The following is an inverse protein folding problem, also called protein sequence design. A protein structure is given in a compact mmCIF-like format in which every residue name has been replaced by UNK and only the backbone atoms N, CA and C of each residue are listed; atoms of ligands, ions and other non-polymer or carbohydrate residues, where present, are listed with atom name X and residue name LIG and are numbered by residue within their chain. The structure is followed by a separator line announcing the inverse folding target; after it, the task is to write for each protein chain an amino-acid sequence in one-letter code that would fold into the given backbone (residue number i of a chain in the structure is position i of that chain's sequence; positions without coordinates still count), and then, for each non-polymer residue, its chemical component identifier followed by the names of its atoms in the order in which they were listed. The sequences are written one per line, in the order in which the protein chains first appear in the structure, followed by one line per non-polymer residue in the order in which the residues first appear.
data_IF_367613686392
#
_entry.id   IF_367613686392
#
_cell.length_a   1.000
_cell.length_b   1.000
_cell.length_c   1.000
_cell.angle_alpha   90.00
_cell.angle_beta   90.00
_cell.angle_gamma   90.00
#
_symmetry.space_group_name_H-M   'P 1'
#
loop_
_entity.id
_entity.type
_entity.pdbx_description
1 polymer ?
#
# COMPACT_ATOMS: atom_id res chain seq x y z
N UNK A 1 -16.06 -9.19 15.94
CA UNK A 1 -14.16 -9.38 15.89
C UNK A 1 -13.55 -8.43 14.88
N UNK A 2 -12.78 -7.77 15.37
CA UNK A 2 -11.54 -6.57 14.82
C UNK A 2 -10.47 -8.34 14.21
N UNK A 3 -10.31 -7.29 13.23
CA UNK A 3 -9.51 -8.21 12.02
C UNK A 3 -7.97 -7.22 11.94
N UNK A 4 -7.02 -7.99 12.64
CA UNK A 4 -5.60 -7.65 12.54
C UNK A 4 -4.31 -7.71 11.64
N UNK A 5 -4.25 -6.72 10.87
CA UNK A 5 -2.93 -6.88 9.87
C UNK A 5 -1.97 -5.77 10.53
N UNK A 6 -0.14 -6.66 10.07
CA UNK A 6 0.51 -6.13 10.30
C UNK A 6 1.61 -5.79 9.62
N UNK A 7 2.12 -4.68 8.96
CA UNK A 7 2.78 -4.61 7.78
C UNK A 7 4.49 -4.19 8.10
N UNK A 8 5.04 -4.48 7.27
CA UNK A 8 6.76 -4.63 7.28
C UNK A 8 6.89 -3.84 6.35
N UNK A 9 8.28 -3.14 5.98
CA UNK A 9 8.48 -3.10 4.92
C UNK A 9 9.28 -3.64 4.61
N UNK A 10 9.70 -4.06 3.13
CA UNK A 10 9.74 -5.44 2.68
C UNK A 10 11.36 -5.34 3.27
N UNK A 11 12.24 -4.85 3.63
CA UNK A 11 13.63 -4.69 3.81
C UNK A 11 13.70 -5.08 4.81
N UNK A 12 12.98 -4.11 6.14
CA UNK A 12 13.07 -5.02 6.88
C UNK A 12 12.98 -6.21 7.20
N UNK A 13 11.57 -6.89 6.73
CA UNK A 13 11.07 -7.94 6.52
C UNK A 13 12.18 -9.09 6.23
N UNK A 14 12.45 -8.71 5.22
CA UNK A 14 13.59 -10.08 5.02
C UNK A 14 15.09 -9.75 5.74
N UNK A 15 15.52 -8.52 6.24
CA UNK A 15 16.64 -9.02 7.67
C UNK A 15 16.41 -9.32 8.26
N UNK A 16 15.03 -9.33 9.02
CA UNK A 16 14.81 -9.70 10.02
C UNK A 16 14.36 -11.03 10.29
N UNK A 17 13.86 -11.81 8.70
CA UNK A 17 13.93 -13.26 8.51
C UNK A 17 15.38 -13.97 8.50
N UNK A 18 16.11 -13.80 7.91
CA UNK A 18 17.71 -14.00 8.34
C UNK A 18 18.31 -13.92 9.31
N UNK A 19 17.82 -12.65 10.30
CA UNK A 19 18.64 -12.93 11.47
C UNK A 19 17.70 -13.61 12.32
N UNK A 20 16.73 -14.22 12.13
CA UNK A 20 16.04 -15.07 13.05
C UNK A 20 16.08 -16.38 12.68
N UNK A 21 16.42 -16.52 11.71
CA UNK A 21 17.06 -17.97 10.95
C UNK A 21 18.29 -18.49 11.28
N UNK A 22 19.03 -17.29 11.35
CA UNK A 22 20.52 -17.39 11.74
C UNK A 22 21.38 -18.55 12.72
N UNK A 23 19.99 -18.83 14.04
CA UNK A 23 20.57 -19.46 14.99
C UNK A 23 20.00 -21.07 14.69
N UNK A 24 19.23 -20.96 14.00
CA UNK A 24 18.89 -22.47 13.28
C UNK A 24 19.51 -23.76 13.31
N UNK A 25 19.19 -24.53 14.34
CA UNK A 25 17.57 -25.03 14.67
C UNK A 25 17.19 -24.16 16.20
N UNK A 26 17.90 -23.78 16.43
CA UNK A 26 17.71 -23.14 17.76
C UNK A 26 16.76 -21.89 17.96
N UNK A 27 15.67 -21.98 18.67
CA UNK A 27 14.63 -20.14 18.42
C UNK A 27 15.57 -19.27 18.32
N UNK A 28 14.91 -18.26 17.95
CA UNK A 28 15.28 -16.40 18.32
C UNK A 28 14.05 -15.80 18.23
N UNK A 29 14.51 -14.89 18.69
CA UNK A 29 13.34 -14.15 18.56
C UNK A 29 13.94 -12.43 18.80
N UNK A 30 13.02 -11.22 18.58
CA UNK A 30 13.08 -9.73 18.72
C UNK A 30 11.91 -9.23 19.38
N UNK A 31 12.07 -7.77 19.26
CA UNK A 31 10.50 -6.99 19.83
C UNK A 31 10.45 -6.20 18.73
N UNK A 32 9.79 -6.20 17.94
CA UNK A 32 8.76 -5.00 16.59
C UNK A 32 8.20 -3.95 17.46
N UNK A 33 9.22 -2.58 16.64
CA UNK A 33 7.84 -1.21 17.56
C UNK A 33 6.70 -1.00 16.25
N UNK A 34 5.55 -0.85 16.61
CA UNK A 34 5.07 -0.89 15.46
C UNK A 34 4.17 0.66 15.75
N UNK A 35 3.48 1.59 14.99
CA UNK A 35 2.39 2.41 15.04
C UNK A 35 0.94 1.69 14.76
N UNK A 36 0.02 2.03 15.58
CA UNK A 36 -1.06 1.90 15.37
C UNK A 36 -1.94 2.29 14.95
N UNK A 37 -3.17 1.98 13.34
CA UNK A 37 -4.18 2.52 13.51
C UNK A 37 -5.50 1.81 12.95
N UNK A 38 -6.25 2.54 12.34
CA UNK A 38 -7.85 2.18 12.50
C UNK A 38 -7.69 1.97 11.12
N UNK A 39 -8.37 0.88 10.37
CA UNK A 39 -8.56 1.04 8.67
C UNK A 39 -9.88 1.16 8.55
N UNK A 40 -10.90 1.26 9.72
CA UNK A 40 -12.06 1.57 9.59
C UNK A 40 -12.58 0.54 10.75
N UNK A 41 -14.15 0.17 10.51
CA UNK A 41 -14.74 -0.07 12.31
C UNK A 41 -13.86 -1.53 12.33
N UNK A 42 -14.15 -1.98 11.68
CA UNK A 42 -13.43 -3.82 12.40
C UNK A 42 -12.44 -3.77 11.92
N UNK A 43 -11.27 -3.13 11.44
CA UNK A 43 -10.43 -3.54 10.62
C UNK A 43 -8.97 -2.09 11.28
N UNK A 44 -7.69 -3.38 12.06
CA UNK A 44 -6.93 -2.48 12.90
C UNK A 44 -5.38 -3.15 12.23
N UNK A 45 -4.14 -1.97 12.33
CA UNK A 45 -3.76 -1.85 11.50
C UNK A 45 -2.25 -2.05 12.10
N UNK A 46 -0.87 -2.72 12.33
CA UNK A 46 0.01 -2.48 13.02
C UNK A 46 1.21 -1.60 11.85
N UNK A 47 2.14 -1.04 12.10
CA UNK A 47 2.97 -0.32 11.30
C UNK A 47 4.16 -1.16 11.55
N UNK A 48 5.26 -1.65 11.63
CA UNK A 48 6.22 -1.83 11.55
C UNK A 48 6.90 -1.19 11.80
N UNK A 49 7.92 -0.23 12.58
CA UNK A 49 9.14 0.84 12.06
C UNK A 49 10.42 0.52 12.58
N UNK A 50 10.38 0.00 14.10
CA UNK A 50 11.79 -0.55 14.40
C UNK A 50 11.89 -1.78 14.93
N UNK A 51 12.73 -2.20 15.06
CA UNK A 51 13.40 -3.55 15.55
C UNK A 51 13.90 -3.34 16.77
N UNK A 52 13.91 -4.02 17.46
CA UNK A 52 14.66 -4.27 19.09
C UNK A 52 15.44 -5.61 18.94
N UNK A 53 16.81 -5.60 18.57
CA UNK A 53 17.21 -6.84 19.05
C UNK A 53 18.01 -7.33 20.13
N UNK A 54 18.00 -8.58 20.24
CA UNK A 54 18.59 -9.40 21.62
C UNK A 54 20.16 -9.04 21.46
N UNK A 55 20.77 -8.51 22.82
CA UNK A 55 21.98 -9.29 23.05
C UNK A 55 21.92 -10.37 23.97
N UNK A 56 23.50 -10.59 23.98
CA UNK A 56 23.90 -12.38 24.32
C UNK A 56 23.04 -12.35 25.95
N UNK A 57 22.65 -11.28 26.63
CA UNK A 57 22.14 -12.17 27.52
C UNK A 57 20.69 -11.37 27.52
N UNK A 58 20.17 -11.36 26.62
CA UNK A 58 18.49 -11.72 26.35
C UNK A 58 17.56 -12.49 26.49
N UNK A 59 18.47 -13.80 26.73
CA UNK A 59 17.27 -14.92 27.14
C UNK A 59 17.74 -15.53 28.19
N UNK A 60 16.62 -15.81 28.68
CA UNK A 60 16.59 -16.92 30.30
C UNK A 60 17.01 -18.80 29.70
N UNK A 61 16.17 -18.94 28.47
CA UNK A 61 16.08 -19.95 27.72
C UNK A 61 16.29 -19.40 26.44
N UNK A 62 17.10 -20.61 25.13
CA UNK A 62 16.77 -20.36 24.36
C UNK A 62 17.23 -21.55 23.64
N UNK A 63 16.42 -22.83 23.50
CA UNK A 63 16.41 -23.95 23.16
C UNK A 63 15.65 -24.45 21.59
N UNK A 64 15.78 -25.00 21.43
CA UNK A 64 14.90 -25.52 20.08
C UNK A 64 13.40 -25.95 20.20
N UNK A 65 13.09 -25.53 20.84
CA UNK A 65 11.11 -25.80 21.22
C UNK A 65 10.80 -25.08 22.20
N UNK A 66 11.60 -24.18 22.66
CA UNK A 66 11.23 -22.79 23.83
C UNK A 66 12.08 -21.68 23.85
N UNK A 67 11.59 -20.30 23.68
CA UNK A 67 12.42 -19.26 23.83
C UNK A 67 11.75 -18.15 25.32
N UNK A 68 12.33 -17.70 26.02
CA UNK A 68 12.38 -17.24 27.17
C UNK A 68 12.70 -15.94 27.42
N UNK A 69 12.68 -14.86 27.07
CA UNK A 69 13.22 -13.68 27.17
C UNK A 69 13.46 -13.42 28.67
N UNK A 70 14.69 -12.59 28.93
CA UNK A 70 14.69 -11.69 30.31
C UNK A 70 14.11 -11.17 30.68
N UNK A 71 13.60 -10.27 32.16
CA UNK A 71 13.01 -9.10 32.65
C UNK A 71 14.12 -8.20 31.92
N UNK A 72 15.21 -7.88 31.95
CA UNK A 72 15.73 -6.82 31.43
C UNK A 72 15.49 -6.52 29.87
N UNK A 73 15.02 -7.64 29.09
CA UNK A 73 15.42 -7.43 27.45
C UNK A 73 13.60 -6.78 27.90
N UNK A 74 12.75 -6.95 27.98
CA UNK A 74 11.18 -7.06 28.39
C UNK A 74 11.10 -5.51 28.78
N UNK A 75 11.70 -5.83 29.68
CA UNK A 75 11.76 -4.16 29.76
C UNK A 75 12.23 -3.19 29.35
N UNK A 76 13.61 -3.45 28.36
CA UNK A 76 14.08 -2.09 27.34
C UNK A 76 12.69 -1.98 25.99
N UNK A 77 12.07 -3.05 25.84
CA UNK A 77 10.85 -2.66 24.81
C UNK A 77 9.49 -1.74 25.04
N UNK A 78 9.21 -2.22 26.66
CA UNK A 78 8.59 -1.71 27.38
C UNK A 78 8.79 -0.09 27.32
N UNK A 79 10.15 0.39 28.11
CA UNK A 79 10.79 1.72 28.06
C UNK A 79 10.38 1.94 26.72
N UNK A 80 11.00 1.47 25.71
CA UNK A 80 11.14 1.96 24.01
C UNK A 80 9.73 2.71 23.80
N UNK A 81 8.66 1.85 23.92
CA UNK A 81 7.13 1.73 24.01
C UNK A 81 6.73 2.99 24.61
N UNK A 82 6.49 2.77 25.77
CA UNK A 82 6.47 4.35 26.80
C UNK A 82 6.56 5.23 26.07
N UNK A 83 8.17 5.63 25.75
CA UNK A 83 8.88 6.80 25.40
C UNK A 83 8.31 7.11 23.57
N UNK A 84 7.94 6.26 22.96
CA UNK A 84 7.65 6.56 21.50
C UNK A 84 5.92 6.27 21.38
N UNK A 85 5.06 5.47 21.82
CA UNK A 85 4.15 5.19 21.83
C UNK A 85 3.77 4.65 20.77
N UNK A 86 4.58 3.60 20.63
CA UNK A 86 4.39 2.52 19.76
C UNK A 86 4.21 1.41 20.72
N UNK A 87 4.01 0.32 19.77
CA UNK A 87 2.87 -1.06 20.15
C UNK A 87 4.25 -2.11 20.02
N UNK A 88 4.44 -2.17 20.88
CA UNK A 88 5.54 -3.49 21.35
C UNK A 88 4.72 -5.25 20.88
N UNK A 89 5.46 -5.87 20.10
CA UNK A 89 5.34 -6.96 19.45
C UNK A 89 6.41 -7.94 19.52
N UNK A 90 5.90 -9.16 20.39
CA UNK A 90 7.59 -10.46 20.89
C UNK A 90 7.28 -11.03 19.18
N UNK A 91 8.16 -11.55 18.58
CA UNK A 91 8.34 -12.10 17.53
C UNK A 91 9.58 -13.54 17.93
N UNK A 92 9.02 -14.70 17.77
CA UNK A 92 10.19 -15.84 18.19
C UNK A 92 9.85 -16.74 16.83
N UNK A 93 10.89 -17.74 16.39
CA UNK A 93 11.00 -18.69 15.81
C UNK A 93 10.55 -20.00 16.26
N UNK A 94 9.71 -20.88 15.73
CA UNK A 94 9.99 -22.17 15.26
C UNK A 94 10.36 -22.91 13.93
N UNK A 95 11.78 -22.63 13.85
CA UNK A 95 12.65 -23.18 13.11
C UNK A 95 12.19 -24.56 12.37
N UNK A 96 12.53 -25.60 13.21
CA UNK A 96 12.13 -27.35 13.41
C UNK A 96 10.57 -27.52 13.06
N UNK A 97 10.20 -26.28 12.72
CA UNK A 97 8.42 -27.14 12.50
C UNK A 97 8.78 -27.31 10.87
N UNK A 98 7.98 -28.69 10.67
CA UNK A 98 7.97 -28.89 9.38
C UNK A 98 5.44 -28.58 9.00
N UNK A 99 5.05 -28.07 10.20
CA UNK A 99 3.63 -27.74 9.62
C UNK A 99 3.84 -26.13 9.84
N UNK A 100 2.64 -25.12 9.12
CA UNK A 100 2.21 -23.80 9.58
C UNK A 100 2.55 -23.86 11.33
N UNK A 101 3.64 -22.48 11.55
CA UNK A 101 3.74 -22.31 12.77
C UNK A 101 2.01 -22.10 13.91
N UNK A 102 2.04 -22.52 15.04
CA UNK A 102 1.50 -22.38 16.54
C UNK A 102 1.68 -22.06 17.31
N UNK A 103 0.92 -21.32 18.38
CA UNK A 103 1.72 -21.39 19.63
C UNK A 103 1.32 -22.31 20.38
N UNK A 104 2.70 -22.68 20.81
CA UNK A 104 2.58 -23.83 21.71
C UNK A 104 1.79 -23.59 23.26
N UNK A 105 1.53 -24.31 23.66
CA UNK A 105 1.02 -24.18 25.43
C UNK A 105 1.71 -23.05 26.47
N UNK A 106 3.43 -23.54 26.13
CA UNK A 106 3.64 -22.47 26.95
C UNK A 106 3.84 -21.09 26.29
N UNK A 107 3.83 -20.77 25.32
CA UNK A 107 3.60 -19.51 24.63
C UNK A 107 2.14 -18.97 24.77
N UNK A 108 1.38 -19.95 24.53
CA UNK A 108 0.03 -19.15 24.80
C UNK A 108 -0.38 -18.92 26.51
N UNK A 109 0.25 -19.51 27.29
CA UNK A 109 0.90 -18.76 28.75
C UNK A 109 1.61 -17.85 28.96
N UNK A 110 2.80 -17.99 28.27
CA UNK A 110 3.37 -17.31 28.54
C UNK A 110 3.07 -15.70 28.03
N UNK A 111 2.48 -15.65 26.85
CA UNK A 111 2.26 -14.65 26.01
C UNK A 111 0.65 -14.04 26.85
N UNK A 112 0.47 -14.61 27.07
CA UNK A 112 -1.51 -14.20 27.97
C UNK A 112 -0.86 -13.37 29.72
N UNK A 113 0.24 -14.08 30.17
CA UNK A 113 0.56 -13.29 31.30
C UNK A 113 1.69 -12.16 31.20
N UNK A 114 2.63 -11.86 29.97
CA UNK A 114 3.40 -11.22 29.91
C UNK A 114 2.43 -10.29 29.40
N UNK A 115 1.29 -10.44 28.33
CA UNK A 115 0.35 -9.31 28.19
C UNK A 115 -1.02 -8.86 29.21
N UNK A 116 -0.80 -9.11 29.71
CA UNK A 116 -1.72 -9.03 31.42
C UNK A 116 -1.13 -8.12 31.75
N UNK A 117 0.37 -7.92 32.37
CA UNK A 117 1.24 -7.25 33.35
C UNK A 117 1.81 -6.10 32.10
N UNK A 118 1.82 -6.38 30.99
CA UNK A 118 2.22 -4.90 30.08
C UNK A 118 0.86 -4.42 30.07
N UNK A 119 0.00 -4.75 30.10
CA UNK A 119 -1.50 -3.88 29.72
C UNK A 119 -1.67 -3.25 30.86
N UNK A 120 -1.31 -3.36 32.03
CA UNK A 120 -1.37 -2.29 33.37
C UNK A 120 -0.11 -1.32 32.96
N UNK A 121 0.53 -1.39 32.04
CA UNK A 121 1.82 -0.52 32.64
C UNK A 121 1.93 0.72 31.22
N UNK A 122 1.55 -0.01 29.93
CA UNK A 122 1.41 0.49 28.48
C UNK A 122 -0.11 0.92 28.15
N UNK A 123 -1.43 1.09 29.12
CA UNK A 123 -2.21 0.69 29.13
C UNK A 123 -3.16 1.75 27.67
N UNK A 124 -4.11 1.20 26.94
CA UNK A 124 -4.47 1.36 25.83
C UNK A 124 -4.02 0.78 24.44
N UNK A 125 -2.81 0.29 24.59
CA UNK A 125 -1.83 -0.11 23.40
C UNK A 125 -2.13 -1.42 23.22
N UNK A 126 -2.05 -1.66 21.80
CA UNK A 126 -2.33 -3.03 21.35
C UNK A 126 -0.96 -3.89 22.06
N UNK A 127 -1.16 -5.08 21.93
CA UNK A 127 0.55 -5.77 22.69
C UNK A 127 0.51 -6.95 21.58
N UNK A 128 1.43 -7.04 20.93
CA UNK A 128 1.16 -8.31 19.52
C UNK A 128 2.35 -10.02 20.10
N UNK A 129 2.00 -10.71 19.53
CA UNK A 129 2.93 -11.90 19.50
C UNK A 129 2.71 -12.68 18.38
N UNK A 130 3.93 -12.89 17.66
CA UNK A 130 4.17 -13.70 16.19
C UNK A 130 5.17 -14.41 16.62
N UNK A 131 4.69 -16.11 16.28
CA UNK A 131 5.55 -16.96 15.46
C UNK A 131 5.87 -17.05 13.98
N UNK A 132 6.91 -17.18 13.41
CA UNK A 132 7.45 -17.83 12.67
C UNK A 132 8.34 -18.62 12.50
N UNK A 133 7.98 -19.31 11.19
CA UNK A 133 8.54 -20.53 10.66
C UNK A 133 9.01 -20.65 8.98
N UNK A 134 9.66 -21.69 8.58
CA UNK A 134 9.84 -21.31 7.54
C UNK A 134 8.80 -21.60 6.22
N UNK A 135 7.27 -22.01 7.01
CA UNK A 135 6.32 -22.42 6.37
C UNK A 135 4.96 -21.22 6.71
N UNK A 136 5.67 -20.35 7.09
CA UNK A 136 4.60 -19.35 7.37
C UNK A 136 4.56 -18.09 8.84
N UNK A 137 3.88 -18.03 9.05
CA UNK A 137 3.29 -16.66 10.35
C UNK A 137 2.23 -17.06 10.66
N UNK A 138 2.00 -17.33 12.13
CA UNK A 138 0.65 -16.59 13.13
C UNK A 138 1.04 -15.71 14.25
N UNK A 139 -0.11 -15.10 14.31
CA UNK A 139 -0.07 -14.23 15.28
C UNK A 139 -1.29 -13.45 16.18
N UNK A 140 -1.08 -13.09 17.18
CA UNK A 140 -1.93 -12.12 18.27
C UNK A 140 -1.94 -11.19 18.09
N UNK A 141 -2.89 -10.28 18.96
CA UNK A 141 -2.32 -9.02 19.29
C UNK A 141 -3.54 -9.11 20.64
N UNK A 142 -3.17 -8.39 21.78
CA UNK A 142 -4.04 -8.75 22.92
C UNK A 142 -4.55 -6.55 23.24
N UNK A 143 -5.55 -6.58 22.93
CA UNK A 143 -6.48 -5.41 22.97
C UNK A 143 -7.55 -5.02 23.33
N UNK A 144 -8.07 -4.19 24.25
CA UNK A 144 -8.99 -4.15 25.01
C UNK A 144 -9.70 -5.45 26.03
N UNK A 145 -8.38 -5.86 26.81
CA UNK A 145 -8.45 -7.33 27.32
C UNK A 145 -9.12 -8.70 26.76
N UNK A 146 -8.68 -8.12 25.35
CA UNK A 146 -8.93 -9.51 24.42
C UNK A 146 -7.93 -10.15 23.23
N UNK A 147 -7.52 -11.65 23.03
CA UNK A 147 -6.90 -11.66 22.11
C UNK A 147 -7.37 -12.08 21.24
N UNK A 148 -6.96 -11.47 19.62
CA UNK A 148 -7.94 -10.79 18.15
C UNK A 148 -6.39 -11.71 17.43
N UNK A 149 -6.67 -12.61 16.65
CA UNK A 149 -5.73 -13.14 15.81
C UNK A 149 -5.09 -12.28 14.65
N UNK A 150 -4.39 -11.77 14.18
CA UNK A 150 -3.43 -11.63 13.18
C UNK A 150 -3.68 -12.13 11.58
N UNK A 151 -4.58 -11.92 11.25
CA UNK A 151 -5.52 -12.03 10.29
C UNK A 151 -4.31 -12.41 8.45
N UNK A 152 -3.41 -11.08 8.48
CA UNK A 152 -2.88 -10.56 7.40
C UNK A 152 -1.51 -10.27 7.91
N UNK A 153 -0.24 -10.67 7.33
CA UNK A 153 0.94 -10.09 7.59
C UNK A 153 1.44 -9.75 5.92
N UNK A 154 1.99 -8.38 5.68
CA UNK A 154 2.59 -7.80 4.49
C UNK A 154 3.86 -7.32 4.63
N UNK A 155 4.75 -7.95 3.92
CA UNK A 155 5.42 -6.87 3.56
C UNK A 155 5.60 -6.06 2.65
N UNK A 156 5.86 -4.89 2.55
CA UNK A 156 5.13 -4.05 1.64
C UNK A 156 6.78 -3.43 1.12
N UNK A 157 6.93 -3.80 0.33
CA UNK A 157 8.36 -3.35 -0.85
C UNK A 157 7.96 -3.46 -2.65
N UNK A 158 8.79 -2.94 -3.13
CA UNK A 158 8.96 -3.94 -4.51
C UNK A 158 8.58 -4.86 -5.04
N UNK A 159 8.59 -5.89 -3.80
CA UNK A 159 7.94 -7.67 -3.77
C UNK A 159 7.12 -7.27 -2.53
N UNK A 160 5.54 -7.12 -3.32
CA UNK A 160 4.16 -7.34 -2.16
C UNK A 160 4.11 -8.63 -1.70
N UNK A 161 4.61 -8.99 -0.71
CA UNK A 161 4.35 -10.36 0.14
C UNK A 161 3.73 -10.27 0.69
N UNK A 162 2.07 -10.81 0.39
CA UNK A 162 1.65 -11.29 1.77
C UNK A 162 2.21 -12.74 2.42
N UNK A 163 2.79 -12.39 3.39
CA UNK A 163 3.29 -13.74 3.66
C UNK A 163 1.74 -14.09 4.89
N UNK A 164 1.59 -15.25 4.29
CA UNK A 164 0.08 -16.13 4.10
C UNK A 164 0.19 -16.17 6.18
N UNK A 165 -0.62 -15.89 6.22
CA UNK A 165 -1.11 -16.60 8.24
C UNK A 165 -1.75 -18.03 7.51
N UNK A 166 -2.16 -18.69 7.72
CA UNK A 166 -2.23 -20.45 7.42
C UNK A 166 -3.82 -19.88 7.60
N UNK A 167 -4.51 -20.05 7.20
CA UNK A 167 -6.60 -19.90 7.06
C UNK A 167 -6.56 -21.35 6.42
N UNK A 168 -6.75 -21.95 7.78
CA UNK A 168 -7.68 -23.64 7.33
C UNK A 168 -8.86 -23.10 6.58
N UNK A 169 -9.15 -23.44 5.48
CA UNK A 169 -10.28 -24.00 4.85
C UNK A 169 -10.80 -23.24 3.63
N UNK A 170 -9.77 -22.62 3.08
CA UNK A 170 -10.37 -21.95 1.36
C UNK A 170 -9.74 -22.60 0.23
N UNK A 171 -9.11 -23.60 0.32
CA UNK A 171 -9.23 -24.61 -0.81
C UNK A 171 -10.15 -25.33 -1.61
N UNK A 172 -11.45 -25.23 -1.25
CA UNK A 172 -12.52 -25.59 -1.56
C UNK A 172 -13.31 -24.95 -2.67
N UNK A 173 -13.00 -23.89 -3.04
CA UNK A 173 -13.95 -23.00 -4.22
C UNK A 173 -12.84 -23.14 -5.78
N UNK A 174 -12.81 -23.98 -6.48
CA UNK A 174 -12.66 -24.21 -7.64
C UNK A 174 -12.12 -22.62 -8.43
N UNK A 175 -11.33 -22.32 -8.69
CA UNK A 175 -11.34 -20.97 -9.54
C UNK A 175 -12.23 -20.80 -10.57
N UNK A 176 -12.67 -19.91 -11.18
CA UNK A 176 -13.68 -19.80 -12.29
C UNK A 176 -12.66 -19.85 -13.28
N UNK A 177 -12.99 -21.10 -14.70
CA UNK A 177 -12.49 -21.20 -15.85
C UNK A 177 -12.29 -19.47 -16.52
N UNK A 178 -12.80 -18.73 -16.27
CA UNK A 178 -12.87 -17.43 -16.93
C UNK A 178 -10.68 -17.11 -16.88
N UNK A 179 -10.63 -16.67 -16.10
CA UNK A 179 -8.47 -16.92 -15.29
C UNK A 179 -7.94 -17.95 -15.85
N UNK A 180 -8.58 -19.58 -16.54
CA UNK A 180 -7.52 -20.18 -16.48
C UNK A 180 -6.39 -20.05 -17.16
N UNK A 181 -6.07 -18.54 -18.87
CA UNK A 181 -4.79 -18.32 -19.17
C UNK A 181 -4.16 -17.59 -18.21
N UNK A 182 -4.86 -16.93 -17.13
CA UNK A 182 -3.53 -16.33 -16.40
C UNK A 182 -3.20 -17.40 -15.33
N UNK A 183 -3.80 -17.74 -14.47
CA UNK A 183 -3.27 -19.21 -13.82
C UNK A 183 -2.61 -19.88 -14.43
N UNK A 184 -1.73 -19.75 -15.64
CA UNK A 184 -1.16 -20.74 -16.56
C UNK A 184 0.03 -20.01 -16.51
N UNK A 185 0.04 -18.89 -16.14
CA UNK A 185 1.32 -17.75 -16.29
C UNK A 185 1.38 -17.37 -14.87
N UNK A 186 0.58 -17.13 -13.88
CA UNK A 186 0.93 -16.80 -12.20
C UNK A 186 0.74 -17.94 -11.16
N UNK A 187 0.06 -18.68 -11.92
CA UNK A 187 -0.44 -20.08 -10.73
C UNK A 187 -2.06 -19.57 -10.39
N UNK A 188 -2.75 -20.59 -9.32
CA UNK A 188 -3.55 -20.34 -8.93
C UNK A 188 -3.19 -19.61 -7.39
N UNK A 189 -2.21 -19.84 -6.59
CA UNK A 189 -1.87 -19.04 -5.14
C UNK A 189 -2.08 -17.22 -5.86
N UNK A 190 -1.41 -17.28 -6.44
CA UNK A 190 -1.20 -15.61 -7.03
C UNK A 190 -3.00 -15.02 -7.55
N UNK A 191 -3.33 -15.93 -8.40
CA UNK A 191 -5.11 -15.41 -8.88
C UNK A 191 -5.80 -15.34 -7.73
N UNK A 192 -5.62 -16.11 -6.62
CA UNK A 192 -6.55 -16.09 -5.43
C UNK A 192 -6.40 -14.56 -4.52
N UNK A 193 -5.04 -14.65 -4.80
CA UNK A 193 -4.34 -13.17 -4.01
C UNK A 193 -4.98 -11.95 -4.76
N UNK A 194 -5.06 -11.89 -6.21
CA UNK A 194 -5.84 -10.64 -6.75
C UNK A 194 -7.04 -10.57 -6.37
N UNK A 195 -7.67 -11.45 -6.58
CA UNK A 195 -9.24 -12.20 -6.13
C UNK A 195 -9.32 -11.30 -4.44
N UNK A 196 -8.52 -10.97 -3.33
CA UNK A 196 -8.86 -11.12 -1.99
C UNK A 196 -8.48 -9.53 -2.15
N UNK A 197 -7.72 -8.91 -3.39
CA UNK A 197 -7.03 -7.53 -3.19
C UNK A 197 -7.96 -6.47 -3.20
N UNK A 198 -7.94 -5.82 -2.48
CA UNK A 198 -8.71 -4.04 -2.82
C UNK A 198 -7.75 -3.06 -3.06
N UNK A 199 -7.82 -2.59 -4.17
CA UNK A 199 -7.10 -1.71 -4.60
C UNK A 199 -8.28 -0.27 -4.93
N UNK A 200 -7.37 0.79 -4.75
CA UNK A 200 -8.40 2.17 -4.82
C UNK A 200 -7.55 2.49 -5.85
N UNK A 201 -8.46 3.40 -7.08
CA UNK A 201 -8.06 3.91 -7.91
C UNK A 201 -8.56 6.06 -7.54
N UNK A 202 -7.80 6.36 -7.72
CA UNK A 202 -7.80 7.75 -7.65
C UNK A 202 -7.67 8.81 -9.05
N UNK A 203 -8.27 9.33 -9.10
CA UNK A 203 -8.69 10.03 -10.99
C UNK A 203 -8.89 9.18 -11.40
N UNK A 204 -10.64 8.97 -12.59
CA UNK A 204 -11.22 8.33 -13.46
C UNK A 204 -10.98 9.01 -14.64
N UNK A 205 -9.92 9.43 -15.16
CA UNK A 205 -10.04 10.11 -16.08
C UNK A 205 -9.42 8.94 -17.52
N UNK A 206 -8.67 9.28 -18.64
CA UNK A 206 -8.28 8.54 -19.88
C UNK A 206 -7.44 6.97 -18.71
N UNK A 207 -6.71 7.49 -17.71
CA UNK A 207 -5.48 6.49 -17.61
C UNK A 207 -6.31 6.01 -16.48
N UNK A 208 -7.22 6.30 -15.53
CA UNK A 208 -8.06 5.87 -14.58
C UNK A 208 -9.02 4.67 -14.61
N UNK A 209 -9.84 5.08 -15.68
CA UNK A 209 -10.70 4.35 -16.26
C UNK A 209 -10.44 3.37 -17.20
N UNK A 210 -8.73 3.13 -17.88
CA UNK A 210 -8.34 1.81 -18.17
C UNK A 210 -7.76 0.83 -17.25
N UNK A 211 -7.23 1.40 -16.08
CA UNK A 211 -6.39 0.66 -15.00
C UNK A 211 -7.49 -0.02 -14.63
N UNK A 212 -8.78 0.61 -14.21
CA UNK A 212 -10.26 0.06 -13.85
C UNK A 212 -10.79 -1.29 -14.30
N UNK A 213 -10.71 -1.25 -15.92
CA UNK A 213 -10.86 -1.76 -16.45
C UNK A 213 -10.35 -3.21 -16.86
N UNK A 214 -8.94 -2.85 -16.54
CA UNK A 214 -7.85 -3.77 -16.52
C UNK A 214 -8.14 -4.78 -15.11
N UNK A 215 -7.96 -4.06 -14.79
CA UNK A 215 -7.97 -4.54 -12.89
C UNK A 215 -9.13 -5.53 -12.50
N UNK A 216 -10.39 -5.09 -13.44
CA UNK A 216 -11.69 -5.96 -13.32
C UNK A 216 -11.28 -7.41 -14.01
N UNK A 217 -10.62 -7.09 -15.47
CA UNK A 217 -10.79 -8.01 -15.96
C UNK A 217 -9.69 -9.12 -15.34
N UNK A 218 -8.71 -9.00 -14.68
CA UNK A 218 -7.73 -9.83 -14.13
C UNK A 218 -8.21 -10.45 -12.61
N UNK A 219 -8.76 -9.86 -12.38
CA UNK A 219 -10.71 -10.42 -11.21
C UNK A 219 -10.12 -9.73 -9.77
N UNK A 220 -9.33 -8.47 -9.39
CA UNK A 220 -9.40 -7.93 -7.94
C UNK A 220 -10.63 -7.45 -7.66
N UNK A 221 -10.61 -8.24 -6.69
CA UNK A 221 -11.56 -8.78 -5.30
C UNK A 221 -12.41 -7.35 -5.17
N UNK A 222 -11.88 -6.20 -4.71
CA UNK A 222 -12.65 -5.00 -4.44
C UNK A 222 -12.16 -3.35 -4.94
N UNK A 223 -12.69 -2.64 -6.16
CA UNK A 223 -11.92 -1.28 -6.20
C UNK A 223 -12.95 -0.89 -5.35
N UNK A 224 -12.25 0.35 -5.24
CA UNK A 224 -12.91 1.64 -4.41
C UNK A 224 -12.55 2.82 -5.79
N UNK A 225 -13.35 3.03 -6.51
CA UNK A 225 -12.90 4.61 -7.34
C UNK A 225 -13.43 5.91 -6.44
N UNK A 226 -12.42 6.28 -6.85
CA UNK A 226 -12.05 8.22 -6.14
C UNK A 226 -12.30 9.13 -7.58
N UNK A 227 -13.31 10.00 -7.67
CA UNK A 227 -12.98 11.27 -8.61
C UNK A 227 -14.52 12.02 -8.43
N UNK A 228 -13.82 13.19 -8.35
CA UNK A 228 -14.88 14.20 -7.98
C UNK A 228 -16.06 15.21 -9.18
N UNK A 229 -15.21 14.52 -10.35
CA UNK A 229 -15.58 15.27 -11.43
C UNK A 229 -17.07 14.37 -12.06
N UNK A 230 -17.45 15.20 -13.03
CA UNK A 230 -18.53 14.63 -13.67
C UNK A 230 -18.31 14.64 -15.36
N UNK A 231 -18.54 13.33 -16.30
CA UNK A 231 -18.26 13.33 -17.12
C UNK A 231 -18.34 14.52 -18.20
N UNK A 232 -17.66 15.08 -19.07
CA UNK A 232 -17.63 16.04 -19.94
C UNK A 232 -17.55 15.26 -21.44
N UNK A 233 -17.85 16.22 -22.78
CA UNK A 233 -18.04 15.87 -23.91
C UNK A 233 -16.41 15.62 -24.38
N UNK A 234 -15.47 16.35 -23.78
CA UNK A 234 -14.06 15.84 -24.19
C UNK A 234 -13.48 14.80 -23.25
N UNK A 235 -14.54 14.45 -22.52
CA UNK A 235 -14.16 12.86 -22.02
C UNK A 235 -14.18 11.79 -22.57
N UNK A 236 -15.46 11.88 -23.68
CA UNK A 236 -15.59 10.71 -24.10
C UNK A 236 -14.60 10.02 -25.26
N UNK A 237 -13.56 11.08 -25.49
CA UNK A 237 -12.69 10.55 -25.94
C UNK A 237 -12.02 9.35 -25.83
N UNK A 238 -11.48 9.65 -24.20
CA UNK A 238 -10.52 8.96 -23.70
C UNK A 238 -10.99 7.80 -22.50
N UNK A 239 -12.23 8.84 -21.83
CA UNK A 239 -13.30 7.85 -20.42
C UNK A 239 -13.47 6.48 -21.22
N UNK A 240 -12.97 5.23 -20.59
CA UNK A 240 -13.71 4.02 -20.88
C UNK A 240 -14.87 3.78 -20.43
N UNK A 241 -15.95 3.43 -21.41
CA UNK A 241 -17.40 2.85 -20.77
C UNK A 241 -17.87 3.93 -21.04
N UNK A 242 -17.24 5.40 -20.91
CA UNK A 242 -18.54 6.32 -21.44
C UNK A 242 -18.96 6.50 -22.75
N UNK A 243 -20.24 7.02 -22.50
CA UNK A 243 -21.16 7.26 -23.76
C UNK A 243 -21.79 8.46 -23.83
N UNK A 244 -22.50 9.19 -25.08
CA UNK A 244 -23.11 10.49 -25.49
C UNK A 244 -23.90 10.84 -24.55
N UNK A 245 -24.66 9.55 -24.14
CA UNK A 245 -26.04 9.87 -22.18
C UNK A 245 -25.45 10.06 -21.36
N UNK A 246 -24.02 10.05 -21.39
CA UNK A 246 -23.42 9.96 -19.92
C UNK A 246 -22.94 11.35 -19.73
N UNK A 247 -22.43 12.35 -20.20
CA UNK A 247 -22.51 13.65 -20.35
C UNK A 247 -23.12 13.95 -19.03
N UNK A 248 -22.53 14.69 -18.19
CA UNK A 248 -23.06 15.34 -16.69
C UNK A 248 -23.66 14.31 -15.90
N UNK A 249 -22.84 12.88 -15.79
CA UNK A 249 -23.24 11.91 -14.88
C UNK A 249 -21.60 11.73 -14.41
N UNK A 250 -21.70 11.91 -12.96
CA UNK A 250 -20.50 11.55 -11.91
C UNK A 250 -19.15 10.44 -12.96
N UNK A 251 -18.35 10.35 -12.92
CA UNK A 251 -17.16 9.21 -13.46
C UNK A 251 -17.51 8.28 -12.66
N UNK A 252 -17.54 8.44 -11.52
CA UNK A 252 -17.24 6.75 -10.85
C UNK A 252 -18.37 6.01 -10.80
N UNK A 253 -19.43 6.98 -11.14
CA UNK A 253 -21.11 5.94 -11.20
C UNK A 253 -21.44 5.29 -12.81
N UNK A 254 -20.46 6.14 -14.00
CA UNK A 254 -20.56 5.91 -15.48
C UNK A 254 -19.46 4.56 -15.32
N UNK A 255 -18.35 4.78 -14.75
CA UNK A 255 -17.40 3.66 -14.91
C UNK A 255 -17.87 2.35 -13.68
N UNK A 256 -18.23 2.89 -12.62
CA UNK A 256 -18.67 1.88 -11.68
C UNK A 256 -19.71 0.52 -12.62
N UNK A 257 -20.92 1.32 -13.45
CA UNK A 257 -22.22 0.81 -14.11
C UNK A 257 -21.20 -0.04 -15.58
N UNK A 258 -20.35 0.30 -15.67
CA UNK A 258 -19.33 -0.57 -16.81
C UNK A 258 -18.79 -1.44 -16.78
N UNK A 259 -18.29 -1.57 -15.64
CA UNK A 259 -17.21 -2.27 -15.49
C UNK A 259 -18.06 -3.66 -14.39
N UNK A 260 -19.86 -3.71 -13.84
CA UNK A 260 -20.64 -4.24 -13.88
C UNK A 260 -21.31 -5.38 -14.88
N UNK A 261 -21.12 -4.13 -15.87
CA UNK A 261 -21.55 -4.85 -17.31
C UNK A 261 -20.63 -6.00 -17.69
N UNK A 262 -19.41 -6.38 -17.13
CA UNK A 262 -19.07 -7.48 -18.02
C UNK A 262 -18.28 -8.51 -16.66
N UNK A 263 -18.63 -8.01 -14.98
CA UNK A 263 -18.13 -8.53 -13.99
C UNK A 263 -18.60 -8.68 -13.15
N UNK A 264 -19.42 -9.45 -12.50
CA UNK A 264 -20.05 -9.26 -10.97
C UNK A 264 -19.26 -9.83 -9.87
N UNK A 265 -17.46 -10.47 -10.04
CA UNK A 265 -17.06 -10.45 -9.42
C UNK A 265 -15.89 -9.61 -8.37
N UNK A 266 -15.72 -8.93 -8.84
CA UNK A 266 -15.22 -7.22 -8.24
C UNK A 266 -16.17 -6.48 -7.62
N UNK A 267 -16.16 -6.42 -6.48
CA UNK A 267 -16.87 -5.52 -5.49
C UNK A 267 -16.45 -4.40 -5.90
N UNK A 268 -17.41 -3.32 -6.26
CA UNK A 268 -17.03 -1.61 -7.32
C UNK A 268 -17.58 -0.80 -5.91
N UNK A 269 -16.61 0.08 -4.97
CA UNK A 269 -17.42 0.91 -4.55
C UNK A 269 -17.19 2.49 -4.88
N UNK A 270 -18.10 3.02 -5.23
CA UNK A 270 -17.74 4.45 -6.09
C UNK A 270 -18.06 5.87 -5.26
N UNK A 271 -17.02 6.76 -5.24
CA UNK A 271 -17.26 7.85 -4.29
C UNK A 271 -16.15 9.45 -4.87
N UNK A 272 -17.57 10.14 -5.15
CA UNK A 272 -17.52 11.24 -6.11
C UNK A 272 -16.91 12.12 -5.02
N UNK A 273 -15.64 12.41 -4.54
CA UNK A 273 -14.88 13.06 -3.56
C UNK A 273 -13.55 13.43 -4.10
N UNK A 274 -13.12 14.44 -3.76
CA UNK A 274 -12.09 14.78 -3.71
C UNK A 274 -10.71 14.43 -2.95
N UNK A 275 -9.94 13.48 -3.21
CA UNK A 275 -8.86 12.69 -2.28
C UNK A 275 -8.35 13.35 -1.01
N UNK A 276 -8.38 14.98 -1.10
CA UNK A 276 -7.81 15.93 -0.29
C UNK A 276 -8.74 15.93 0.64
N UNK A 277 -10.06 15.34 0.83
CA UNK A 277 -10.94 15.76 1.88
C UNK A 277 -11.07 14.09 3.13
N UNK A 278 -10.66 14.60 4.19
CA UNK A 278 -10.90 13.52 5.31
C UNK A 278 -11.02 12.04 5.40
N UNK A 279 -13.07 12.35 4.55
CA UNK A 279 -13.31 10.95 4.81
C UNK A 279 -13.18 10.19 3.60
N UNK A 280 -12.46 10.32 2.40
CA UNK A 280 -11.47 9.83 1.99
C UNK A 280 -10.49 9.10 2.06
N UNK A 281 -9.62 9.30 2.95
CA UNK A 281 -8.43 8.98 3.92
C UNK A 281 -8.88 7.65 4.53
N UNK A 282 -9.98 7.56 5.12
CA UNK A 282 -10.69 6.10 5.49
C UNK A 282 -11.03 4.63 4.40
N UNK A 283 -10.50 5.36 3.53
CA UNK A 283 -11.53 4.55 1.94
C UNK A 283 -10.09 3.77 1.64
N UNK A 284 -9.30 4.89 1.65
CA UNK A 284 -7.48 4.52 1.11
C UNK A 284 -6.85 3.84 2.07
N UNK A 285 -7.22 3.88 3.09
CA UNK A 285 -6.43 3.03 4.40
C UNK A 285 -7.42 1.68 4.51
N UNK A 286 -7.85 1.30 3.53
CA UNK A 286 -8.80 0.01 3.30
C UNK A 286 -8.02 -0.98 2.38
N UNK A 287 -7.05 -0.24 1.70
CA UNK A 287 -6.54 -0.31 0.35
C UNK A 287 -4.82 -1.36 0.45
N UNK A 288 -4.78 -2.72 -0.38
CA UNK A 288 -3.46 -2.83 -0.68
C UNK A 288 -3.15 -2.06 -1.54
N UNK A 289 -3.28 -1.77 -2.35
CA UNK A 289 -2.48 -0.82 -3.14
C UNK A 289 -3.06 0.45 -3.78
N UNK A 290 -2.73 1.36 -4.27
CA UNK A 290 -3.41 2.73 -4.47
C UNK A 290 -2.94 3.13 -5.85
N UNK A 291 -3.36 3.20 -6.75
CA UNK A 291 -3.61 3.88 -8.24
C UNK A 291 -3.38 5.21 -7.94
N UNK A 292 -2.56 5.97 -8.38
CA UNK A 292 -2.54 7.68 -8.51
C UNK A 292 -2.92 8.08 -10.06
N UNK A 293 -3.55 8.34 -10.23
CA UNK A 293 -4.30 8.54 -12.15
C UNK A 293 -4.37 10.14 -11.96
N UNK A 294 -4.24 10.93 -11.07
CA UNK A 294 -4.76 12.34 -10.95
C UNK A 294 -3.60 13.15 -11.93
N UNK A 295 -4.22 14.42 -12.41
CA UNK A 295 -3.03 15.28 -12.96
C UNK A 295 -2.83 16.40 -12.35
N UNK A 296 -3.43 16.37 -10.83
CA UNK A 296 -3.05 17.83 -10.18
C UNK A 296 -2.22 17.46 -8.91
N UNK A 297 -0.88 18.08 -8.57
CA UNK A 297 0.42 17.44 -8.03
C UNK A 297 -0.20 17.64 -6.04
N UNK A 298 -1.38 18.73 -6.00
CA UNK A 298 -2.51 18.18 -4.50
C UNK A 298 -2.82 16.89 -4.48
N UNK A 299 -3.06 16.36 -5.12
CA UNK A 299 -3.91 14.70 -4.97
C UNK A 299 -2.65 14.14 -4.96
N UNK A 300 -1.52 14.09 -5.98
CA UNK A 300 -0.46 13.12 -5.87
C UNK A 300 0.50 13.18 -4.50
N UNK A 301 0.76 14.53 -4.16
CA UNK A 301 1.45 14.72 -2.86
C UNK A 301 1.14 14.21 -1.48
N UNK A 302 -0.87 13.95 -1.42
CA UNK A 302 -1.78 13.21 -0.74
C UNK A 302 -1.17 12.09 -0.68
N UNK A 303 -1.64 11.17 -1.88
CA UNK A 303 -1.58 10.29 -2.36
C UNK A 303 -0.13 9.59 -1.68
N UNK A 304 1.29 10.64 -2.09
CA UNK A 304 2.62 9.88 -1.49
C UNK A 304 2.14 9.83 -0.23
N UNK A 305 2.34 10.92 0.74
CA UNK A 305 2.02 10.76 1.97
C UNK A 305 1.21 9.67 2.54
N UNK A 306 -0.12 9.26 2.57
CA UNK A 306 -0.59 7.78 2.70
C UNK A 306 0.40 6.83 2.04
N UNK A 307 0.79 6.89 0.95
CA UNK A 307 1.95 5.46 0.89
C UNK A 307 3.04 5.93 2.04
N UNK A 308 3.48 6.75 2.40
CA UNK A 308 4.54 6.76 3.14
C UNK A 308 4.35 6.31 4.50
N UNK A 309 3.20 6.95 5.18
CA UNK A 309 3.28 6.81 6.17
C UNK A 309 2.36 5.90 6.73
N UNK A 310 1.45 5.53 5.73
CA UNK A 310 0.61 3.91 6.38
C UNK A 310 0.76 2.69 5.43
N UNK A 311 2.29 2.69 4.74
CA UNK A 311 3.11 1.66 3.94
C UNK A 311 1.92 1.02 2.98
N UNK A 312 1.10 1.65 2.41
CA UNK A 312 0.61 1.17 0.95
C UNK A 312 1.26 1.71 -0.23
N UNK A 313 1.42 0.88 -0.78
CA UNK A 313 2.01 0.85 -1.81
C UNK A 313 1.25 2.05 -3.04
N UNK A 314 1.71 2.92 -3.28
CA UNK A 314 0.90 4.04 -4.41
C UNK A 314 1.54 3.14 -5.73
N UNK A 315 1.44 2.94 -7.17
CA UNK A 315 1.51 2.79 -8.43
C UNK A 315 1.25 4.77 -8.99
N UNK A 316 2.18 5.65 -9.13
CA UNK A 316 1.65 6.56 -9.24
C UNK A 316 1.98 6.48 -11.10
N UNK A 317 0.99 7.32 -11.62
CA UNK A 317 0.86 6.89 -13.57
C UNK A 317 0.29 8.39 -13.86
N UNK A 318 1.08 8.86 -14.78
CA UNK A 318 1.26 10.03 -15.15
C UNK A 318 1.73 9.84 -16.68
N UNK A 319 0.87 10.93 -17.33
CA UNK A 319 1.04 10.81 -18.54
C UNK A 319 1.73 12.83 -19.45
N UNK A 320 2.59 13.24 -20.24
CA UNK A 320 2.79 14.51 -20.86
C UNK A 320 2.96 14.69 -22.05
N UNK A 321 2.02 15.41 -22.96
CA UNK A 321 2.59 15.92 -23.99
C UNK A 321 3.39 16.85 -23.86
N UNK A 322 4.30 17.26 -24.45
CA UNK A 322 5.17 19.07 -24.16
C UNK A 322 4.75 18.96 -26.06
N UNK A 323 4.43 20.68 -25.90
CA UNK A 323 4.73 21.00 -27.48
C UNK A 323 5.37 22.12 -27.33
N UNK A 324 5.71 22.38 -28.59
CA UNK A 324 6.51 23.52 -28.59
C UNK A 324 5.80 25.08 -28.75
N UNK A 325 6.56 26.05 -28.68
CA UNK A 325 5.41 27.26 -29.47
C UNK A 325 5.00 27.21 -30.38
N UNK A 326 5.71 26.72 -31.44
CA UNK A 326 4.96 26.36 -32.82
C UNK A 326 4.17 25.69 -33.14
N UNK A 327 3.32 24.81 -31.76
CA UNK A 327 2.33 23.70 -32.04
C UNK A 327 3.38 22.32 -32.48
N UNK A 328 4.35 22.17 -32.53
CA UNK A 328 4.72 21.10 -33.19
C UNK A 328 4.55 20.11 -31.54
N UNK A 329 4.88 19.14 -31.86
CA UNK A 329 4.47 17.70 -30.52
C UNK A 329 6.78 17.84 -30.20
N UNK A 330 7.00 18.20 -28.96
CA UNK A 330 8.00 17.53 -28.66
C UNK A 330 8.20 16.48 -28.10
N UNK A 331 7.75 16.09 -26.65
CA UNK A 331 7.69 14.91 -26.27
C UNK A 331 6.44 14.08 -25.58
N UNK A 332 6.29 12.79 -25.69
CA UNK A 332 4.80 12.42 -25.49
C UNK A 332 5.30 11.53 -24.49
N UNK A 333 5.05 11.33 -22.96
CA UNK A 333 6.15 10.34 -21.65
C UNK A 333 4.87 10.01 -21.27
N UNK A 334 4.27 8.59 -20.94
CA UNK A 334 4.08 7.55 -20.27
C UNK A 334 5.20 7.16 -18.83
N UNK A 335 5.15 8.25 -17.65
CA UNK A 335 5.62 7.61 -16.75
C UNK A 335 4.91 7.26 -15.78
N UNK A 336 5.20 5.73 -15.01
CA UNK A 336 5.11 5.14 -13.63
C UNK A 336 6.18 5.09 -12.82
N UNK A 337 5.78 5.50 -11.21
CA UNK A 337 6.50 5.47 -10.21
C UNK A 337 5.83 4.42 -8.94
N UNK A 338 6.57 3.18 -8.40
CA UNK A 338 5.99 3.00 -7.44
C UNK A 338 6.87 3.49 -6.24
N UNK A 339 5.98 3.56 -5.41
CA UNK A 339 6.21 4.28 -4.07
C UNK A 339 5.41 3.22 -2.80
N UNK A 340 6.79 2.79 -1.76
CA UNK A 340 6.26 2.15 -1.19
C UNK A 340 7.94 2.77 0.38
N UNK A 341 7.79 1.82 1.47
CA UNK A 341 8.46 1.70 2.36
C UNK A 341 10.16 1.99 1.69
N UNK A 342 10.22 1.17 0.57
CA UNK A 342 11.94 0.61 0.36
C UNK A 342 12.16 1.03 -0.83
N UNK A 343 10.94 2.47 -1.00
CA UNK A 343 11.13 3.19 -2.63
C UNK A 343 11.71 4.61 -2.28
N UNK A 344 12.32 5.25 -3.52
CA UNK A 344 12.04 6.52 -3.13
C UNK A 344 10.67 7.38 -3.58
N UNK A 345 10.24 8.47 -2.96
CA UNK A 345 8.95 8.62 -3.10
C UNK A 345 8.61 9.54 -4.49
N UNK A 346 7.76 10.73 -4.50
CA UNK A 346 7.46 11.28 -5.65
C UNK A 346 8.13 12.57 -5.19
N UNK A 347 8.68 13.34 -3.99
CA UNK A 347 9.38 14.33 -3.27
C UNK A 347 11.08 14.08 -3.98
N UNK A 348 11.24 12.67 -3.42
CA UNK A 348 12.95 12.27 -3.91
C UNK A 348 13.20 12.21 -5.38
N UNK A 349 11.96 11.94 -6.29
CA UNK A 349 12.21 12.50 -7.83
C UNK A 349 11.98 13.84 -8.48
N UNK A 350 11.52 13.98 -7.76
CA UNK A 350 11.78 15.95 -8.12
C UNK A 350 10.03 15.62 -9.10
N UNK A 351 9.02 14.68 -9.02
CA UNK A 351 8.05 14.57 -9.42
C UNK A 351 6.76 15.79 -8.71
N UNK A 352 6.81 16.32 -7.69
CA UNK A 352 6.23 17.13 -6.90
C UNK A 352 7.05 18.37 -6.75
N UNK A 353 6.35 19.65 -6.99
CA UNK A 353 6.69 20.71 -6.84
C UNK A 353 6.08 21.11 -5.91
N UNK A 354 6.60 22.13 -4.79
CA UNK A 354 5.94 22.39 -3.50
C UNK A 354 5.11 24.05 -3.84
N UNK A 355 5.68 24.52 -4.58
CA UNK A 355 5.03 25.66 -4.99
C UNK A 355 4.13 25.59 -6.11
N UNK A 356 4.44 24.89 -6.95
CA UNK A 356 3.09 24.67 -8.03
C UNK A 356 1.86 23.93 -7.03
N UNK A 357 2.01 22.91 -5.88
CA UNK A 357 0.85 22.57 -4.79
C UNK A 357 0.54 24.11 -4.24
N UNK A 358 1.28 24.77 -3.50
CA UNK A 358 0.29 25.95 -3.14
C UNK A 358 -0.28 26.41 -4.32
N UNK A 359 0.34 27.04 -5.16
CA UNK A 359 -0.73 27.84 -6.44
C UNK A 359 -1.56 26.60 -6.92
N UNK A 360 -1.99 25.72 -6.71
CA UNK A 360 -3.12 24.73 -6.86
C UNK A 360 -4.28 24.81 -5.53
N UNK A 361 -3.61 25.70 -4.81
CA UNK A 361 -4.58 25.08 -3.26
C UNK A 361 -5.46 26.58 -3.29
N UNK A 362 -4.66 28.12 -4.11
CA UNK A 362 -5.50 29.30 -4.14
C UNK A 362 -6.91 29.53 -4.73
N UNK A 363 -7.44 30.17 -4.13
CA UNK A 363 -8.61 30.87 -4.84
C UNK A 363 -8.53 31.05 -6.43
N UNK A 364 -9.65 30.85 -6.70
CA UNK A 364 -9.50 31.26 -8.45
C UNK A 364 -9.17 32.39 -8.89
N UNK A 365 -9.70 33.71 -7.90
CA UNK A 365 -9.29 34.55 -8.55
C UNK A 365 -7.94 34.92 -8.12
N UNK A 366 -7.45 34.30 -7.09
CA UNK A 366 -5.76 34.21 -7.36
C UNK A 366 -4.75 33.96 -7.85
N UNK A 367 -5.75 32.51 -8.56
CA UNK A 367 -5.01 32.00 -9.62
C UNK A 367 -4.49 32.63 -10.93
N UNK A 368 -6.03 33.32 -11.29
CA UNK A 368 -6.25 34.37 -12.67
C UNK A 368 -5.38 35.12 -12.37
N UNK A 369 -5.23 35.80 -11.15
CA UNK A 369 -4.07 37.19 -11.08
C UNK A 369 -2.93 37.01 -11.63
N UNK A 370 -1.44 35.55 -10.81
CA UNK A 370 -0.91 35.01 -10.78
C UNK A 370 -0.86 34.55 -12.65
N UNK A 371 -1.84 34.14 -13.05
CA UNK A 371 -1.42 33.60 -14.94
C UNK A 371 -1.02 34.99 -15.35
N UNK A 372 -2.25 35.58 -15.42
CA UNK A 372 -1.95 37.39 -15.79
C UNK A 372 -0.79 37.76 -15.63
N UNK A 373 -0.41 38.16 -14.57
CA UNK A 373 1.16 38.77 -14.27
C UNK A 373 2.17 37.52 -14.73
N UNK A 374 2.06 36.64 -15.21
CA UNK A 374 3.19 35.53 -15.60
C UNK A 374 3.98 35.07 -14.52
N UNK A 375 3.35 34.80 -13.97
CA UNK A 375 3.99 34.10 -12.20
C UNK A 375 3.39 32.62 -12.56
N UNK A 376 2.28 31.95 -13.50
CA UNK A 376 1.68 30.94 -13.55
C UNK A 376 1.52 30.48 -15.37
N UNK A 377 2.14 29.52 -15.70
CA UNK A 377 1.25 28.95 -16.61
C UNK A 377 0.20 28.75 -16.54
N UNK A 378 -0.64 29.20 -17.91
CA UNK A 378 -1.98 29.18 -18.10
C UNK A 378 -2.47 27.42 -17.69
N UNK A 379 -3.16 26.98 -16.72
CA UNK A 379 -3.70 25.39 -16.56
C UNK A 379 -4.69 25.21 -17.72
N UNK A 380 -4.53 25.66 -19.16
CA UNK A 380 -4.69 24.73 -19.89
C UNK A 380 -5.03 23.80 -19.83
N UNK A 381 -6.24 22.52 -19.97
CA UNK A 381 -6.69 21.00 -20.14
C UNK A 381 -5.37 20.76 -20.71
N UNK A 382 -4.51 19.95 -19.82
CA UNK A 382 -2.94 19.13 -20.52
C UNK A 382 -4.10 18.19 -21.88
N UNK A 383 -3.00 18.17 -22.49
CA UNK A 383 -3.27 17.59 -23.88
C UNK A 383 -3.26 16.23 -23.45
N UNK A 384 -4.35 15.10 -23.97
CA UNK A 384 -4.47 13.77 -23.87
C UNK A 384 -5.10 12.73 -24.86
N UNK A 385 -4.85 11.79 -24.84
CA UNK A 385 -4.67 10.91 -25.99
C UNK A 385 -5.28 9.28 -25.62
N UNK A 386 -6.29 8.76 -25.98
CA UNK A 386 -6.47 7.49 -25.33
C UNK A 386 -5.27 6.23 -25.44
N UNK A 387 -4.56 6.29 -26.44
CA UNK A 387 -3.52 5.48 -26.67
C UNK A 387 -2.57 5.80 -25.52
N UNK A 388 -2.05 7.09 -25.36
CA UNK A 388 -1.43 7.23 -24.36
C UNK A 388 -1.22 7.21 -22.89
N UNK A 389 -2.89 7.26 -22.60
CA UNK A 389 -3.44 6.76 -21.20
C UNK A 389 -3.62 5.00 -21.22
N UNK A 390 -3.81 4.36 -22.11
CA UNK A 390 -3.92 3.15 -22.09
C UNK A 390 -2.56 2.52 -21.99
N UNK A 391 -1.57 3.10 -22.39
CA UNK A 391 -0.13 2.82 -22.10
C UNK A 391 0.78 2.90 -20.74
N UNK A 392 0.14 4.30 -20.26
CA UNK A 392 0.53 4.14 -18.87
C UNK A 392 -0.56 3.39 -17.98
N UNK A 393 -1.55 3.28 -18.35
CA UNK A 393 -2.66 2.20 -17.71
C UNK A 393 -2.22 0.66 -17.50
N UNK A 394 -1.16 0.25 -18.49
CA UNK A 394 -1.04 -1.14 -19.11
C UNK A 394 0.10 -1.28 -18.06
N UNK A 395 0.80 -0.38 -17.86
CA UNK A 395 2.45 -0.02 -17.50
C UNK A 395 2.56 -0.32 -15.81
N UNK A 396 0.85 0.33 -15.65
CA UNK A 396 0.66 0.66 -13.74
C UNK A 396 0.55 -0.71 -13.41
N UNK A 397 -0.95 -1.34 -14.41
CA UNK A 397 -0.98 -2.85 -13.85
C UNK A 397 -0.20 -3.61 -14.13
N UNK A 398 0.59 -3.56 -14.95
CA UNK A 398 1.83 -4.39 -14.81
C UNK A 398 2.99 -4.51 -13.28
N UNK A 399 3.16 -3.39 -13.58
CA UNK A 399 3.78 -3.24 -12.17
C UNK A 399 2.99 -3.72 -10.84
N UNK A 400 2.25 -3.78 -10.85
CA UNK A 400 1.27 -4.08 -9.90
C UNK A 400 2.06 -5.89 -9.67
N UNK A 401 1.40 -6.73 -11.11
CA UNK A 401 1.64 -7.49 -11.27
C UNK A 401 2.93 -8.15 -10.85
N UNK A 402 3.88 -7.62 -11.57
CA UNK A 402 5.20 -7.85 -11.14
C UNK A 402 5.53 -7.65 -9.71
N UNK A 403 4.61 -6.64 -8.63
CA UNK A 403 4.99 -6.88 -7.82
C UNK A 403 4.93 -8.14 -6.63
N UNK A 404 3.41 -8.77 -6.86
CA UNK A 404 2.89 -9.63 -6.41
C UNK A 404 3.07 -10.80 -6.78
N UNK A 405 4.06 -11.19 -8.14
CA UNK A 405 4.72 -12.18 -8.65
C UNK A 405 6.32 -12.48 -8.56
N UNK A 406 6.89 -11.65 -7.37
CA UNK A 406 8.55 -11.27 -7.18
C UNK A 406 9.28 -10.73 -8.32
N UNK A 407 9.04 -10.16 -9.57
CA UNK A 407 9.54 -10.38 -10.64
C UNK A 407 9.36 -8.94 -10.99
N UNK A 408 10.04 -7.87 -9.78
CA UNK A 408 10.16 -6.62 -10.19
C UNK A 408 11.47 -6.12 -9.66
N UNK A 409 11.90 -5.53 -10.34
CA UNK A 409 13.55 -4.91 -10.34
C UNK A 409 13.44 -2.89 -10.03
N UNK A 410 12.80 -2.56 -10.44
CA UNK A 410 12.73 -1.19 -10.75
C UNK A 410 11.26 -0.53 -10.14
N UNK A 411 11.66 0.46 -9.35
CA UNK A 411 10.40 1.63 -8.49
C UNK A 411 9.72 2.19 -9.35
N UNK A 412 10.72 2.80 -11.31
CA UNK A 412 10.10 3.97 -11.95
C UNK A 412 10.59 3.41 -13.55
N UNK A 413 9.52 3.53 -14.39
CA UNK A 413 9.25 3.57 -15.82
C UNK A 413 9.24 4.49 -16.45
N UNK A 414 9.54 5.15 -17.25
CA UNK A 414 9.32 6.50 -18.23
C UNK A 414 9.71 5.58 -19.38
N UNK A 415 8.27 6.08 -20.35
CA UNK A 415 8.25 5.79 -22.33
C UNK A 415 8.00 7.32 -22.60
N UNK A 416 8.74 6.87 -23.38
CA UNK A 416 9.02 8.33 -25.04
C UNK A 416 8.54 7.87 -25.93
N UNK A 417 7.42 8.27 -26.49
CA UNK A 417 6.75 8.11 -28.05
C UNK A 417 6.84 8.52 -29.00
N UNK A 418 7.07 10.03 -28.87
CA UNK A 418 7.73 10.54 -30.09
C UNK A 418 9.59 10.23 -30.85
N UNK A 419 10.25 9.66 -30.10
CA UNK A 419 11.36 8.87 -29.84
C UNK A 419 11.04 7.56 -29.15
N UNK A 420 10.99 6.18 -29.63
CA UNK A 420 10.92 5.27 -28.86
C UNK A 420 12.01 5.26 -28.07
N UNK A 421 11.67 5.48 -27.11
CA UNK A 421 13.02 5.33 -25.74
C UNK A 421 12.16 5.24 -24.66
N UNK A 422 13.08 3.92 -24.01
CA UNK A 422 12.24 2.94 -23.02
C UNK A 422 12.95 3.26 -21.27
N UNK A 423 13.10 3.98 -20.06
CA UNK A 423 13.80 4.24 -19.09
C UNK A 423 13.44 3.24 -18.20
N UNK A 424 13.69 2.44 -17.60
CA UNK A 424 13.49 1.71 -16.22
C UNK A 424 14.63 1.78 -15.29
N UNK A 425 14.26 2.33 -13.83
CA UNK A 425 15.52 2.46 -13.18
C UNK A 425 14.77 2.59 -11.31
N UNK A 426 15.77 2.82 -10.49
CA UNK A 426 15.49 2.46 -9.37
C UNK A 426 16.22 4.17 -8.34
N UNK A 427 15.41 4.68 -8.49
CA UNK A 427 16.19 6.30 -7.84
C UNK A 427 16.34 6.12 -6.56
N UNK A 428 17.15 6.69 -6.25
CA UNK A 428 17.87 6.40 -4.84
C UNK A 428 16.61 7.45 -3.99
N UNK A 429 16.56 7.16 -2.34
CA UNK A 429 16.23 7.79 -1.44
C UNK A 429 16.75 8.97 -1.80
N UNK A 430 16.33 10.63 -1.57
CA UNK A 430 17.22 11.44 -1.91
C UNK A 430 17.41 11.78 -0.08
N UNK A 431 18.63 12.19 0.46
CA UNK A 431 18.96 12.65 1.64
C UNK A 431 18.48 13.50 2.19
N UNK A 432 17.41 13.34 3.60
CA UNK A 432 17.01 15.03 3.85
C UNK A 432 15.67 14.98 3.06
N UNK A 433 14.92 13.82 2.27
CA UNK A 433 13.86 14.04 1.94
C UNK A 433 12.75 13.40 3.78
N UNK A 434 11.72 14.51 3.40
CA UNK A 434 10.78 14.84 4.35
C UNK A 434 10.22 13.05 4.36
N UNK A 435 10.21 11.78 3.54
CA UNK A 435 9.66 10.88 3.46
C UNK A 435 10.77 10.11 4.45
N UNK A 436 11.85 10.51 4.65
CA UNK A 436 12.72 9.47 6.10
C UNK A 436 11.81 10.22 7.65
N UNK A 437 11.63 11.36 7.66
CA UNK A 437 10.65 11.53 8.85
C UNK A 437 9.59 10.89 9.05
N UNK A 438 8.73 10.84 7.81
CA UNK A 438 7.42 10.68 8.35
C UNK A 438 6.91 9.03 7.45
N UNK A 439 7.77 8.06 7.01
CA UNK A 439 7.79 6.72 6.77
C UNK A 439 6.92 6.03 8.66
N UNK A 440 6.00 5.51 8.21
CA UNK A 440 5.32 4.60 8.74
C UNK A 440 4.72 5.35 10.24
N UNK A 441 4.72 6.55 10.37
CA UNK A 441 4.22 7.50 11.40
C UNK A 441 2.43 7.23 11.57
N UNK A 442 1.92 6.90 10.64
CA UNK A 442 0.48 7.15 10.72
C UNK A 442 0.04 8.56 11.10
N UNK A 443 0.09 9.37 10.71
CA UNK A 443 0.09 11.05 11.09
C UNK A 443 -1.11 11.89 10.63
N UNK A 444 -1.90 10.83 9.58
CA UNK A 444 -2.49 11.97 8.74
C UNK A 444 -4.08 11.75 9.27
N UNK A 445 -3.96 11.36 10.59
CA UNK A 445 -5.38 11.27 11.17
C UNK A 445 -4.91 12.31 12.46
N UNK A 446 -5.85 13.47 12.51
CA UNK A 446 -5.94 14.22 13.72
C UNK A 446 -6.67 13.05 14.69
N UNK A 447 -5.70 12.92 15.98
CA UNK A 447 -6.37 12.44 16.91
C UNK A 447 -7.07 13.11 17.16
N UNK A 448 -8.50 13.11 16.68
CA UNK A 448 -9.37 13.67 17.95
C UNK A 448 -9.95 12.94 19.17
#
# INVERSE_FOLDING_TARGET
MRSWKVIFPGSLYSKLKDFLFSSSPKENGCFLMANHYKAGPTKSVLIVTKVILPTHNSWQHAGESSLVPTSEFINKAVIEADVTGLCPIFVHTHPSSHHPPSFSSVDQSTNFRLFQNLNEILSTRPLGSIVISRRGITGVVFSDGRLEEILQVTAAGLELKNVQVPQMNDTSSRLNSKFDRQVRIYGEEIQRLIQRMTVSIVGLGGTGSSVAVQLTRIGVGKLILIDKDSIEETNLTRVYGSRLTDVGKTKVEVIKKHLRSFSRSTKVEALQKDVTKDDVLDKLLQSDVIFGCTDNLSSRAILNDVSIQYYIPLIDTGCRIHKLPNGKIDQIVAKIQVVTPDTACLWCTDSLDGVAILQETLPEEERRKLELEGYRESTDKQPSIISLTSIAASLGVNKLLQMITDSTTDSRTEIELSIPIFISDRPKIKQGCICQKRRGIAGLRKVT
#
